data_IF_739774438271
#
_entry.id   IF_739774438271
#
_cell.length_a   1.000
_cell.length_b   1.000
_cell.length_c   1.000
_cell.angle_alpha   90.00
_cell.angle_beta   90.00
_cell.angle_gamma   90.00
#
_symmetry.space_group_name_H-M   'P 1'
#
loop_
_entity.id
_entity.type
_entity.pdbx_description
1 polymer ?
#
# COMPACT_ATOMS: atom_id res chain seq x y z
N UNK A 1 -14.80 -27.77 12.95
CA UNK A 1 -12.88 -27.25 12.77
C UNK A 1 -12.54 -26.16 14.29
N UNK A 2 -11.74 -26.41 14.92
CA UNK A 2 -11.28 -25.19 15.65
C UNK A 2 -10.58 -24.20 15.57
N UNK A 3 -11.07 -22.88 15.78
CA UNK A 3 -10.42 -21.86 15.62
C UNK A 3 -9.72 -21.12 17.33
N UNK A 4 -8.85 -20.86 16.70
CA UNK A 4 -7.41 -20.36 17.83
C UNK A 4 -7.45 -19.00 18.07
N UNK A 5 -7.11 -18.45 17.03
CA UNK A 5 -7.31 -16.55 16.48
C UNK A 5 -8.28 -16.64 15.61
N UNK A 6 -8.83 -15.38 16.13
CA UNK A 6 -9.60 -14.44 15.05
C UNK A 6 -8.50 -12.92 14.68
N UNK A 7 -8.45 -12.86 13.41
CA UNK A 7 -7.90 -11.64 12.80
C UNK A 7 -8.88 -10.78 12.22
N UNK A 8 -9.17 -9.39 12.82
CA UNK A 8 -9.56 -8.22 12.95
C UNK A 8 -8.67 -7.41 12.02
N UNK A 9 -9.36 -7.21 10.59
CA UNK A 9 -8.06 -6.10 9.63
C UNK A 9 -8.99 -5.05 9.88
N UNK A 10 -7.78 -3.87 9.98
CA UNK A 10 -8.73 -2.70 10.66
C UNK A 10 -8.52 -1.69 8.72
N UNK A 11 -7.96 -2.18 7.79
CA UNK A 11 -7.84 -1.57 6.84
C UNK A 11 -9.61 -1.69 5.96
N UNK A 12 -10.61 -2.20 6.54
CA UNK A 12 -11.17 -1.83 6.57
C UNK A 12 -12.38 -2.24 7.38
N UNK A 13 -14.14 -1.59 7.39
CA UNK A 13 -14.73 -1.57 8.29
C UNK A 13 -14.71 -0.12 9.46
N UNK A 14 -15.80 0.13 10.04
CA UNK A 14 -15.65 1.52 11.35
C UNK A 14 -15.53 1.30 12.07
N UNK A 15 -15.09 1.53 13.27
CA UNK A 15 -14.94 1.16 14.54
C UNK A 15 -16.07 0.61 15.91
N UNK A 16 -17.48 0.89 15.19
CA UNK A 16 -18.45 -0.07 15.62
C UNK A 16 -18.56 -1.19 15.07
N UNK A 17 -18.51 -1.41 14.12
CA UNK A 17 -18.51 -2.89 13.32
C UNK A 17 -17.36 -4.16 14.06
N UNK A 18 -16.12 -3.30 14.21
CA UNK A 18 -15.21 -4.41 14.33
C UNK A 18 -15.65 -4.09 16.42
N UNK A 19 -16.36 -3.44 17.00
CA UNK A 19 -16.60 -3.71 18.37
C UNK A 19 -17.78 -4.75 18.17
N UNK A 20 -19.23 -4.54 17.49
CA UNK A 20 -20.41 -5.63 17.26
C UNK A 20 -19.01 -6.89 16.68
N UNK A 21 -18.22 -7.14 16.11
CA UNK A 21 -17.42 -8.73 15.78
C UNK A 21 -16.63 -8.93 16.75
N UNK A 22 -16.04 -8.43 17.88
CA UNK A 22 -15.67 -8.43 18.88
C UNK A 22 -16.21 -9.09 19.85
N UNK A 23 -17.57 -8.47 19.96
CA UNK A 23 -18.70 -8.91 20.87
C UNK A 23 -19.23 -10.07 20.71
N UNK A 24 -19.31 -10.29 19.37
CA UNK A 24 -19.71 -11.94 18.93
C UNK A 24 -19.17 -12.87 19.27
N UNK A 25 -17.82 -12.37 19.26
CA UNK A 25 -16.20 -13.59 18.74
C UNK A 25 -16.17 -13.90 20.98
N UNK A 26 -16.35 -13.08 21.63
CA UNK A 26 -16.51 -13.53 23.04
C UNK A 26 -17.44 -14.10 23.64
N UNK A 27 -18.60 -14.00 22.86
CA UNK A 27 -20.15 -14.64 23.39
C UNK A 27 -19.74 -15.90 22.59
N UNK A 28 -19.16 -16.40 21.15
CA UNK A 28 -19.10 -17.61 20.97
C UNK A 28 -18.09 -18.36 21.76
N UNK A 29 -16.62 -17.75 21.79
CA UNK A 29 -16.10 -18.47 22.92
C UNK A 29 -16.38 -18.94 24.39
N UNK A 30 -17.23 -17.90 25.12
CA UNK A 30 -17.18 -18.47 26.36
C UNK A 30 -18.79 -19.75 25.97
N UNK A 31 -19.12 -19.67 24.49
CA UNK A 31 -20.30 -20.36 24.43
C UNK A 31 -20.19 -22.43 24.52
N UNK A 32 -18.69 -21.79 23.12
CA UNK A 32 -18.06 -23.05 23.10
C UNK A 32 -17.11 -23.29 24.49
N UNK A 33 -16.32 -23.34 25.23
CA UNK A 33 -15.81 -22.92 26.54
C UNK A 33 -14.40 -23.24 25.90
N UNK A 34 -14.02 -22.37 24.94
CA UNK A 34 -12.56 -22.45 24.48
C UNK A 34 -12.28 -20.91 24.40
N UNK A 35 -10.82 -20.80 24.95
CA UNK A 35 -10.40 -19.51 24.03
C UNK A 35 -9.94 -19.14 23.22
N UNK A 36 -10.29 -17.62 22.58
CA UNK A 36 -10.09 -17.27 20.92
C UNK A 36 -9.36 -16.18 21.36
N UNK A 37 -7.96 -15.84 20.64
CA UNK A 37 -7.30 -14.78 20.50
C UNK A 37 -7.99 -14.19 20.08
N UNK A 38 -8.20 -12.46 20.08
CA UNK A 38 -8.32 -11.58 18.81
C UNK A 38 -7.03 -10.60 18.22
N UNK A 39 -6.48 -10.54 17.24
CA UNK A 39 -5.69 -10.37 16.23
C UNK A 39 -5.83 -8.91 16.00
N UNK A 40 -5.52 -7.37 16.27
CA UNK A 40 -5.95 -6.45 15.14
C UNK A 40 -4.92 -6.44 14.65
N UNK A 41 -4.73 -6.19 13.50
CA UNK A 41 -4.16 -6.29 12.21
C UNK A 41 -4.19 -4.98 12.13
N UNK A 42 -3.35 -4.09 11.90
CA UNK A 42 -2.83 -2.67 11.67
C UNK A 42 -2.97 -2.49 10.07
N UNK A 43 -3.48 -1.44 9.30
CA UNK A 43 -2.74 -1.09 8.03
C UNK A 43 -1.59 -0.55 7.60
N UNK A 44 -0.74 -0.11 8.74
CA UNK A 44 0.90 -0.12 8.42
C UNK A 44 0.29 1.62 7.50
N UNK A 45 1.54 2.39 7.50
CA UNK A 45 1.56 3.44 6.69
C UNK A 45 1.52 3.25 5.37
N UNK A 46 0.52 3.38 4.74
CA UNK A 46 0.22 3.40 3.11
C UNK A 46 0.34 4.35 2.11
N UNK A 47 1.31 4.10 1.60
CA UNK A 47 2.15 5.06 0.55
C UNK A 47 0.76 5.41 -0.62
N UNK A 48 0.59 6.10 -1.18
CA UNK A 48 -0.49 6.77 -1.66
C UNK A 48 -0.35 7.58 -2.63
N UNK A 49 0.05 7.47 -3.89
CA UNK A 49 -0.02 8.46 -5.20
C UNK A 49 -1.02 9.36 -4.90
N UNK A 50 -1.12 10.41 -5.27
CA UNK A 50 -1.62 11.99 -5.13
C UNK A 50 -3.07 11.90 -6.01
N UNK A 51 -3.67 12.83 -6.18
CA UNK A 51 -4.55 13.32 -7.52
C UNK A 51 -4.09 13.15 -8.59
N UNK A 52 -4.75 12.59 -9.54
CA UNK A 52 -4.46 12.50 -11.41
C UNK A 52 -5.12 13.43 -11.71
N UNK A 53 -3.89 14.08 -13.11
CA UNK A 53 -4.83 14.66 -13.81
C UNK A 53 -5.49 14.34 -15.05
N UNK A 54 -5.63 13.04 -15.19
CA UNK A 54 -6.62 12.17 -16.06
C UNK A 54 -6.43 10.77 -15.35
N UNK A 55 -7.78 9.59 -15.11
CA UNK A 55 -7.47 8.41 -14.63
C UNK A 55 -7.99 7.82 -15.55
N UNK A 56 -7.67 6.66 -15.87
CA UNK A 56 -5.75 6.40 -15.91
C UNK A 56 -5.13 7.03 -16.30
N UNK A 57 -3.98 6.81 -15.82
CA UNK A 57 -2.59 6.88 -16.60
C UNK A 57 -1.80 6.11 -16.97
N UNK A 58 -1.52 6.29 -18.47
CA UNK A 58 -0.41 5.29 -19.08
C UNK A 58 0.67 5.22 -18.62
N UNK A 59 1.18 4.75 -18.19
CA UNK A 59 3.29 4.70 -17.89
C UNK A 59 3.69 4.09 -19.22
N UNK A 60 4.72 4.77 -19.95
CA UNK A 60 5.51 3.98 -21.19
C UNK A 60 6.81 3.70 -21.00
N UNK A 61 7.09 2.26 -21.02
CA UNK A 61 8.42 1.70 -20.45
C UNK A 61 9.71 2.58 -21.20
N UNK A 62 10.53 3.13 -20.44
CA UNK A 62 11.73 3.47 -20.67
C UNK A 62 11.48 5.57 -20.17
N UNK A 63 10.49 5.40 -20.09
CA UNK A 63 10.16 6.82 -19.66
C UNK A 63 10.25 7.32 -18.00
N UNK A 64 10.89 8.48 -18.08
CA UNK A 64 11.12 8.59 -16.96
C UNK A 64 10.33 9.83 -16.24
N UNK A 65 9.73 9.02 -14.91
CA UNK A 65 8.61 9.72 -13.82
C UNK A 65 9.55 9.95 -12.19
N UNK A 66 8.87 11.04 -12.10
CA UNK A 66 9.49 11.91 -10.66
C UNK A 66 8.52 11.71 -9.87
N UNK A 67 8.92 10.86 -8.54
CA UNK A 67 7.76 11.21 -7.40
C UNK A 67 8.34 12.09 -6.60
N UNK A 68 7.24 13.15 -6.46
CA UNK A 68 7.11 14.51 -5.75
C UNK A 68 6.61 14.70 -4.42
N UNK A 69 7.26 14.82 -3.15
CA UNK A 69 6.34 15.53 -2.46
C UNK A 69 5.94 16.05 -1.75
N UNK A 70 5.67 17.26 -2.98
CA UNK A 70 4.54 18.03 -2.83
C UNK A 70 2.70 17.40 -3.60
N UNK A 71 1.86 18.22 -2.81
CA UNK A 71 0.96 18.01 -3.27
C UNK A 71 0.11 18.91 -4.78
N UNK A 72 -0.22 18.17 -5.85
CA UNK A 72 -0.48 18.66 -7.25
C UNK A 72 -1.11 17.31 -8.07
N UNK A 73 -1.94 17.48 -8.92
CA UNK A 73 -2.39 16.43 -9.70
C UNK A 73 -1.51 16.20 -10.41
N UNK A 74 -1.29 14.35 -10.73
CA UNK A 74 -0.09 14.22 -11.20
C UNK A 74 -0.45 13.93 -12.82
N UNK A 75 1.00 13.83 -13.40
CA UNK A 75 0.80 12.98 -14.93
C UNK A 75 1.78 11.97 -14.80
N UNK A 76 1.67 11.32 -16.30
CA UNK A 76 2.99 10.37 -16.57
C UNK A 76 4.24 10.98 -16.53
N UNK A 77 4.49 11.73 -16.33
CA UNK A 77 6.06 12.53 -16.11
C UNK A 77 6.34 12.68 -14.68
N UNK A 78 5.57 13.24 -13.76
CA UNK A 78 5.68 13.57 -11.80
C UNK A 78 4.10 13.25 -11.45
N UNK A 79 4.37 12.61 -10.25
CA UNK A 79 3.30 11.84 -9.67
C UNK A 79 3.83 12.29 -8.22
N UNK A 80 2.64 12.89 -7.17
CA UNK A 80 2.33 13.63 -6.01
C UNK A 80 2.56 12.30 -5.15
N UNK A 81 3.39 12.36 -4.19
CA UNK A 81 3.35 10.53 -3.40
C UNK A 81 2.99 11.28 -1.74
N UNK A 82 1.82 10.59 -1.31
CA UNK A 82 1.49 10.83 0.06
C UNK A 82 2.41 10.18 1.63
N UNK A 83 3.81 10.65 0.80
CA UNK A 83 4.91 9.94 1.95
C UNK A 83 5.92 10.95 1.71
N UNK A 84 5.96 12.09 2.30
CA UNK A 84 7.27 13.09 2.78
C UNK A 84 8.49 12.49 2.88
N UNK A 85 8.51 11.34 3.82
CA UNK A 85 10.03 11.07 4.06
C UNK A 85 10.73 9.82 3.33
N UNK A 86 10.00 9.93 1.66
CA UNK A 86 10.45 9.09 0.77
C UNK A 86 11.67 9.26 0.59
N UNK A 87 12.54 10.27 0.49
CA UNK A 87 13.67 10.90 0.03
C UNK A 87 14.56 10.44 1.01
N UNK A 88 14.25 10.17 2.41
CA UNK A 88 15.02 9.92 3.38
C UNK A 88 15.68 8.05 3.51
N UNK A 89 14.44 7.39 3.08
CA UNK A 89 14.58 6.07 3.14
C UNK A 89 14.61 4.90 1.74
N UNK A 90 14.72 5.97 0.57
CA UNK A 90 15.24 5.16 -0.33
C UNK A 90 16.47 5.46 -0.96
N UNK A 91 17.69 4.87 -1.81
CA UNK A 91 18.56 5.10 -2.22
C UNK A 91 18.86 5.09 -4.10
N UNK A 92 19.32 5.48 -4.62
CA UNK A 92 19.95 4.93 -5.78
C UNK A 92 19.95 3.34 -6.21
N UNK A 93 19.03 2.97 -7.15
CA UNK A 93 19.48 1.17 -7.13
C UNK A 93 17.98 0.72 -6.48
N UNK A 94 17.20 1.28 -5.77
CA UNK A 94 16.37 0.44 -4.92
C UNK A 94 14.88 0.37 -6.02
N UNK A 95 14.28 -0.36 -5.56
CA UNK A 95 12.94 -0.78 -6.56
C UNK A 95 11.87 0.16 -5.84
N UNK A 96 11.21 0.47 -6.23
CA UNK A 96 9.30 0.46 -6.06
C UNK A 96 8.51 0.48 -6.38
N UNK A 97 7.39 0.19 -6.35
CA UNK A 97 6.40 -0.82 -6.15
C UNK A 97 5.00 0.29 -6.39
N UNK A 98 4.61 0.17 -7.77
CA UNK A 98 3.17 0.67 -7.87
C UNK A 98 1.90 -0.25 -8.37
N UNK A 99 0.48 0.31 -7.69
CA UNK A 99 -0.30 -0.71 -8.34
C UNK A 99 0.04 -1.42 -7.43
N UNK A 100 0.47 -2.49 -6.32
CA UNK A 100 0.08 -3.71 -5.70
C UNK A 100 1.08 -4.71 -6.86
N UNK A 101 2.51 -4.37 -6.89
CA UNK A 101 3.16 -4.46 -7.59
C UNK A 101 3.49 -4.48 -9.46
N UNK A 102 2.38 -3.89 -9.82
CA UNK A 102 2.16 -4.06 -11.25
C UNK A 102 2.86 -3.48 -12.21
N UNK A 103 3.51 -2.05 -11.29
CA UNK A 103 4.40 -1.50 -12.13
C UNK A 103 5.72 -1.03 -11.30
N UNK A 104 6.81 -1.72 -11.67
CA UNK A 104 8.11 -1.35 -11.30
C UNK A 104 8.47 -0.35 -11.51
N UNK A 105 9.01 0.24 -10.61
CA UNK A 105 10.19 1.95 -10.75
C UNK A 105 11.30 1.29 -10.48
N UNK A 106 12.86 1.80 -11.02
CA UNK A 106 13.88 2.28 -10.11
C UNK A 106 14.48 2.98 -9.77
N UNK A 107 14.86 3.28 -8.91
CA UNK A 107 15.25 4.88 -8.54
C UNK A 107 16.54 5.16 -8.68
N UNK A 108 16.82 5.81 -9.52
CA UNK A 108 17.90 6.61 -9.88
C UNK A 108 18.39 8.05 -9.57
N UNK A 109 17.68 8.66 -8.85
CA UNK A 109 18.65 10.01 -8.00
C UNK A 109 17.27 10.12 -7.07
N UNK A 110 17.87 10.52 -5.87
CA UNK A 110 17.29 11.32 -4.81
C UNK A 110 17.36 12.60 -4.58
N UNK A 111 16.61 13.43 -5.22
CA UNK A 111 16.67 14.73 -4.38
C UNK A 111 16.21 15.25 -3.13
N UNK A 112 15.94 16.39 -3.11
CA UNK A 112 15.69 16.93 -1.21
C UNK A 112 13.99 16.48 -1.28
N UNK A 113 13.27 16.96 -2.24
CA UNK A 113 12.06 16.79 -2.50
C UNK A 113 10.98 16.04 -3.43
N UNK A 114 11.85 15.18 -3.84
CA UNK A 114 11.62 14.50 -5.70
C UNK A 114 13.28 13.19 -5.53
N UNK A 115 12.28 12.48 -6.12
CA UNK A 115 13.10 11.03 -6.54
C UNK A 115 12.41 10.73 -8.02
N UNK A 116 13.78 10.43 -8.70
CA UNK A 116 14.03 10.16 -10.12
C UNK A 116 13.76 8.49 -10.32
N UNK A 117 12.97 8.11 -11.25
CA UNK A 117 12.74 6.91 -11.42
C UNK A 117 12.42 6.79 -12.95
N UNK A 118 13.72 6.38 -13.78
CA UNK A 118 13.21 5.84 -15.19
C UNK A 118 12.25 4.43 -15.00
N UNK A 119 11.33 4.02 -15.50
CA UNK A 119 10.45 3.15 -15.61
C UNK A 119 11.23 1.49 -16.20
N UNK A 120 11.46 1.32 -15.47
CA UNK A 120 11.92 -0.18 -16.19
C UNK A 120 10.60 -1.11 -16.28
N UNK A 121 9.81 -1.16 -17.30
CA UNK A 121 8.56 -2.39 -17.14
C UNK A 121 9.04 -3.48 -17.83
N UNK A 122 9.51 -4.28 -15.84
CA UNK A 122 9.69 -5.65 -16.23
C UNK A 122 8.06 -6.04 -15.94
N UNK A 123 7.38 -6.56 -16.95
CA UNK A 123 6.18 -6.82 -16.63
C UNK A 123 6.18 -8.04 -14.89
N UNK A 124 5.57 -7.40 -14.25
CA UNK A 124 4.99 -8.29 -12.81
C UNK A 124 5.37 -9.67 -13.02
N UNK A 125 5.47 -10.47 -12.57
CA UNK A 125 5.19 -12.03 -13.04
C UNK A 125 3.55 -12.28 -12.21
N UNK A 126 2.71 -12.54 -13.13
CA UNK A 126 1.53 -12.98 -13.02
C UNK A 126 1.54 -14.30 -12.41
N UNK A 127 1.17 -14.05 -10.66
CA UNK A 127 1.09 -14.86 -10.04
C UNK A 127 -0.26 -14.23 -9.14
N UNK A 128 -0.98 -14.52 -10.29
CA UNK A 128 -2.80 -14.75 -9.30
C UNK A 128 -2.42 -15.08 -8.07
N UNK A 129 -2.93 -14.22 -7.19
CA UNK A 129 -3.59 -14.51 -5.68
C UNK A 129 -2.28 -13.91 -4.97
N UNK A 130 -2.86 -12.86 -3.74
CA UNK A 130 -2.51 -12.42 -2.60
C UNK A 130 -0.87 -12.04 -2.13
N UNK A 131 -1.42 -10.65 -2.14
CA UNK A 131 -1.08 -9.63 -1.04
C UNK A 131 -2.13 -8.82 -0.46
#
# INVERSE_FOLDING_TARGET
>A
MAWNVARLNFSHGDFPSHEKMIQNLREAARFVGRPVAIMADLSGPKIRIGELVQEPIALKADCRVTLSMEEFAGDAQRLSVSFSRLPQVVRAGDMLFLNDGYIQLEVKEVGAREVACPIGIVPAPQNSDKA
#
